data_IF_159775087002
#
_entry.id   IF_159775087002
#
_cell.length_a   1.000
_cell.length_b   1.000
_cell.length_c   1.000
_cell.angle_alpha   90.00
_cell.angle_beta   90.00
_cell.angle_gamma   90.00
#
_symmetry.space_group_name_H-M   'P 1'
#
loop_
_entity.id
_entity.type
_entity.pdbx_description
1 polymer ?
#
# COMPACT_ATOMS: atom_id res chain seq x y z
N UNK A 1 -1.96 -26.88 -1.33
CA UNK A 1 -2.25 -25.47 -1.42
C UNK A 1 -1.01 -24.67 -1.46
N UNK A 2 -0.12 -24.87 -1.27
CA UNK A 2 1.29 -24.11 -2.31
C UNK A 2 1.04 -23.99 -3.75
N UNK A 3 0.84 -24.76 -4.70
CA UNK A 3 0.48 -24.03 -5.65
C UNK A 3 -0.52 -23.13 -6.54
N UNK A 4 -1.91 -23.11 -5.44
CA UNK A 4 -2.82 -22.32 -5.48
C UNK A 4 -2.10 -20.88 -5.17
N UNK A 5 -1.44 -20.96 -4.04
CA UNK A 5 -0.81 -20.14 -3.67
C UNK A 5 0.14 -19.39 -4.74
N UNK A 6 1.00 -20.11 -5.11
CA UNK A 6 1.99 -19.66 -6.17
C UNK A 6 0.87 -19.14 -7.20
N UNK A 7 -0.47 -20.03 -7.75
CA UNK A 7 -1.35 -18.92 -8.64
C UNK A 7 -1.22 -17.90 -8.28
N UNK A 8 -2.24 -17.54 -7.18
CA UNK A 8 -2.34 -16.30 -6.89
C UNK A 8 -0.99 -15.23 -7.03
N UNK A 9 0.16 -15.43 -6.56
CA UNK A 9 1.18 -14.44 -6.43
C UNK A 9 1.42 -14.23 -7.79
N UNK A 10 1.64 -15.24 -9.01
CA UNK A 10 1.57 -14.93 -10.06
C UNK A 10 0.73 -14.34 -10.92
N UNK A 11 -0.72 -14.47 -10.85
CA UNK A 11 -1.52 -13.51 -11.22
C UNK A 11 -1.47 -12.15 -10.96
N UNK A 12 -1.27 -12.10 -9.51
CA UNK A 12 -0.92 -10.66 -8.71
C UNK A 12 0.69 -9.70 -9.32
N UNK A 13 1.03 -10.63 -9.46
CA UNK A 13 2.90 -9.92 -10.18
C UNK A 13 2.62 -9.64 -11.54
N UNK A 14 1.83 -10.71 -12.12
CA UNK A 14 1.95 -10.64 -13.77
C UNK A 14 0.79 -10.20 -14.48
N UNK A 15 0.09 -11.08 -13.70
CA UNK A 15 -1.63 -10.64 -14.81
C UNK A 15 -1.96 -9.17 -14.37
N UNK A 16 -1.97 -9.22 -12.93
CA UNK A 16 -2.37 -7.46 -13.19
C UNK A 16 -2.51 -6.43 -13.58
N UNK A 17 -1.21 -6.58 -14.48
CA UNK A 17 -0.63 -5.95 -15.30
C UNK A 17 -1.06 -5.36 -16.87
N UNK A 18 -1.55 -6.66 -16.84
CA UNK A 18 -2.26 -6.85 -18.89
C UNK A 18 -3.80 -6.25 -18.55
N UNK A 19 -3.85 -5.42 -19.46
CA UNK A 19 -4.86 -4.61 -20.08
C UNK A 19 -5.73 -5.30 -21.16
N UNK A 20 -5.88 -6.00 -21.48
CA UNK A 20 -6.77 -6.77 -22.62
C UNK A 20 -7.22 -8.01 -22.13
N UNK A 21 -8.94 -8.27 -22.71
CA UNK A 21 -9.12 -9.86 -22.74
C UNK A 21 -8.01 -11.01 -22.64
N UNK A 22 -7.95 -10.84 -23.92
CA UNK A 22 -7.11 -11.61 -24.79
C UNK A 22 -5.76 -12.43 -24.15
N UNK A 23 -5.17 -11.29 -23.80
CA UNK A 23 -3.84 -11.13 -22.55
C UNK A 23 -4.16 -12.44 -21.33
N UNK A 24 -5.03 -12.11 -21.08
CA UNK A 24 -5.63 -12.38 -19.48
C UNK A 24 -6.56 -13.68 -20.11
N UNK A 25 -6.94 -14.23 -20.97
CA UNK A 25 -7.24 -15.13 -21.20
C UNK A 25 -6.07 -16.19 -21.99
N UNK A 26 -5.09 -15.79 -22.66
CA UNK A 26 -3.78 -16.44 -23.05
C UNK A 26 -3.18 -16.97 -21.62
N UNK A 27 -2.83 -15.81 -20.64
CA UNK A 27 -2.33 -16.29 -19.40
C UNK A 27 -2.77 -17.44 -18.54
N UNK A 28 -4.21 -17.04 -18.42
CA UNK A 28 -5.33 -17.96 -17.87
C UNK A 28 -5.04 -19.79 -18.36
N UNK A 29 -4.98 -19.53 -19.92
CA UNK A 29 -5.00 -20.73 -20.64
C UNK A 29 -3.23 -21.93 -20.09
N UNK A 30 -1.92 -21.24 -20.44
CA UNK A 30 -0.59 -21.45 -19.74
C UNK A 30 -0.74 -21.81 -18.80
N UNK A 31 -1.24 -21.25 -17.70
CA UNK A 31 -1.47 -21.43 -16.42
C UNK A 31 -2.38 -22.79 -16.05
N UNK A 32 -3.54 -22.91 -16.75
CA UNK A 32 -4.41 -23.99 -16.38
C UNK A 32 -3.61 -25.40 -17.33
N UNK A 33 -2.87 -25.03 -18.14
CA UNK A 33 -2.25 -26.43 -19.25
C UNK A 33 -1.16 -26.78 -18.08
N UNK A 34 -0.14 -25.65 -17.95
CA UNK A 34 1.15 -26.52 -16.47
C UNK A 34 0.80 -26.97 -15.31
N UNK A 35 -0.66 -26.51 -14.85
CA UNK A 35 -1.39 -26.99 -13.82
C UNK A 35 -1.87 -28.55 -14.37
N UNK A 36 -2.46 -28.59 -15.26
CA UNK A 36 -2.87 -29.86 -15.45
C UNK A 36 -2.09 -31.01 -15.71
N UNK A 37 -0.75 -30.52 -16.54
CA UNK A 37 0.46 -31.25 -16.88
C UNK A 37 0.80 -31.71 -15.37
N UNK A 38 1.40 -30.57 -15.05
CA UNK A 38 2.49 -30.91 -13.87
C UNK A 38 1.97 -31.55 -12.49
N UNK A 39 0.47 -30.98 -11.70
CA UNK A 39 -0.23 -31.51 -10.78
C UNK A 39 -1.74 -31.76 -11.19
N UNK A 40 -1.80 -32.72 -11.83
CA UNK A 40 -3.83 -33.12 -12.25
C UNK A 40 -4.50 -33.52 -11.12
N UNK A 41 -3.61 -34.91 -10.06
CA UNK A 41 -5.24 -34.40 -9.09
C UNK A 41 -5.48 -33.16 -8.57
N UNK A 42 -4.81 -32.72 -8.53
CA UNK A 42 -4.96 -31.48 -7.63
C UNK A 42 -5.26 -30.00 -8.70
N UNK A 43 -5.38 -30.34 -9.64
CA UNK A 43 -6.03 -29.34 -10.77
C UNK A 43 -7.21 -28.52 -10.72
N UNK A 44 -8.01 -28.98 -10.12
CA UNK A 44 -9.75 -28.62 -9.67
C UNK A 44 -9.29 -27.48 -8.39
N UNK A 45 -8.71 -27.67 -7.77
CA UNK A 45 -8.59 -27.06 -6.65
C UNK A 45 -7.25 -26.15 -6.67
N UNK A 46 -6.36 -25.88 -7.10
CA UNK A 46 -5.69 -25.06 -7.63
C UNK A 46 -6.46 -23.82 -8.29
N UNK A 47 -7.19 -24.39 -9.68
CA UNK A 47 -7.75 -23.71 -10.69
C UNK A 47 -9.02 -23.50 -10.00
N UNK A 48 -9.30 -23.13 -8.94
CA UNK A 48 -10.61 -22.81 -8.42
C UNK A 48 -10.66 -21.52 -8.45
N UNK A 49 -11.74 -20.72 -8.35
CA UNK A 49 -12.17 -19.12 -8.59
C UNK A 49 -12.88 -19.03 -7.22
N UNK A 50 -13.08 -17.56 -6.81
CA UNK A 50 -11.57 -16.57 -6.75
C UNK A 50 -10.51 -17.13 -6.07
N UNK A 51 -9.58 -16.14 -6.41
CA UNK A 51 -8.31 -16.21 -5.36
C UNK A 51 -8.04 -14.93 -4.62
N UNK A 52 -8.80 -15.25 -3.52
CA UNK A 52 -8.51 -14.13 -2.48
C UNK A 52 -7.82 -14.85 -1.22
N UNK A 53 -7.15 -14.32 -1.72
CA UNK A 53 -5.35 -14.54 -0.55
C UNK A 53 -5.64 -13.23 0.81
N UNK A 54 -4.86 -13.12 1.42
CA UNK A 54 -4.58 -12.23 2.24
C UNK A 54 -4.67 -12.65 3.95
N UNK A 55 -4.01 -11.63 4.76
CA UNK A 55 -4.05 -12.07 6.49
C UNK A 55 -4.84 -10.93 7.12
N UNK A 56 -6.66 -11.29 6.80
CA UNK A 56 -7.81 -10.58 6.91
C UNK A 56 -8.06 -10.81 8.22
N UNK A 57 -8.03 -12.20 8.42
CA UNK A 57 -8.91 -12.90 9.29
C UNK A 57 -8.48 -12.07 10.79
N UNK A 58 -7.11 -12.12 11.42
CA UNK A 58 -6.58 -11.32 12.56
C UNK A 58 -6.26 -9.78 12.40
N UNK A 59 -7.16 -8.81 11.42
CA UNK A 59 -6.55 -7.84 10.85
C UNK A 59 -7.13 -6.68 12.41
N UNK A 60 -8.04 -6.73 13.01
CA UNK A 60 -8.92 -6.33 13.76
C UNK A 60 -8.30 -6.27 15.20
N UNK A 61 -7.65 -8.06 15.14
CA UNK A 61 -6.49 -8.22 16.37
C UNK A 61 -5.08 -8.16 16.67
N UNK A 62 -4.73 -6.99 17.33
CA UNK A 62 -3.63 -7.06 17.78
C UNK A 62 -2.35 -7.76 18.39
N UNK A 63 -3.04 -8.35 18.95
CA UNK A 63 -2.15 -9.74 19.93
C UNK A 63 -1.76 -11.10 19.21
N UNK A 64 -2.60 -11.11 18.15
CA UNK A 64 -2.66 -12.64 17.10
C UNK A 64 -1.65 -12.47 15.87
N UNK A 65 -1.09 -13.61 15.66
CA UNK A 65 -0.26 -13.50 14.38
C UNK A 65 -1.04 -13.17 13.11
N UNK A 66 -0.87 -12.50 12.25
CA UNK A 66 -1.45 -12.46 11.30
C UNK A 66 -1.03 -13.33 10.06
N UNK A 67 -1.67 -14.61 9.67
CA UNK A 67 -1.06 -15.17 8.43
C UNK A 67 -2.01 -15.14 7.17
N UNK A 68 -1.02 -15.23 5.97
CA UNK A 68 -1.51 -15.10 4.99
C UNK A 68 -1.66 -16.53 4.38
N UNK A 69 -3.40 -16.27 3.70
CA UNK A 69 -4.10 -17.49 3.93
C UNK A 69 -4.90 -17.47 2.67
N UNK A 70 -5.69 -18.24 2.46
CA UNK A 70 -6.75 -18.40 1.14
C UNK A 70 -8.17 -18.04 1.77
N UNK A 71 -8.66 -17.06 1.40
CA UNK A 71 -9.84 -16.75 2.22
C UNK A 71 -11.35 -17.17 1.57
N UNK A 72 -10.74 -18.39 0.46
CA UNK A 72 -11.79 -19.67 0.49
C UNK A 72 -12.58 -18.40 -0.82
N UNK A 73 -14.39 -18.10 -0.69
CA UNK A 73 -14.84 -17.70 -1.19
C UNK A 73 -15.27 -16.06 -0.85
N UNK A 74 -16.55 -15.40 -2.01
CA UNK A 74 -16.94 -13.94 -1.51
C UNK A 74 -17.88 -14.40 -0.71
N UNK A 75 -18.39 -15.23 0.24
CA UNK A 75 -19.20 -14.93 0.93
C UNK A 75 -18.45 -14.87 2.28
N UNK A 76 -17.86 -16.39 2.75
CA UNK A 76 -16.94 -15.63 3.90
C UNK A 76 -15.98 -14.47 3.54
N UNK A 77 -15.24 -14.28 2.53
CA UNK A 77 -14.62 -12.69 2.38
C UNK A 77 -15.49 -11.17 2.86
N UNK A 78 -16.65 -12.03 2.22
CA UNK A 78 -18.01 -10.67 2.82
C UNK A 78 -18.14 -10.38 3.89
N UNK A 79 -18.32 -11.10 4.95
CA UNK A 79 -18.59 -11.01 6.26
C UNK A 79 -17.17 -10.34 7.21
N UNK A 80 -16.16 -10.64 6.58
CA UNK A 80 -14.80 -10.19 7.38
C UNK A 80 -14.56 -9.09 6.78
N UNK A 81 -15.28 -8.36 5.47
CA UNK A 81 -14.46 -7.12 5.13
C UNK A 81 -15.43 -5.80 5.38
N UNK A 82 -17.16 -6.66 5.39
CA UNK A 82 -18.13 -6.14 6.03
C UNK A 82 -17.49 -5.48 7.78
N UNK A 83 -16.85 -6.51 8.22
CA UNK A 83 -16.93 -6.28 10.03
C UNK A 83 -15.16 -5.16 9.96
N UNK A 84 -14.54 -5.16 8.76
CA UNK A 84 -12.99 -4.37 9.02
C UNK A 84 -13.70 -2.70 8.94
N UNK A 85 -15.05 -2.86 8.08
CA UNK A 85 -15.89 -1.45 7.28
C UNK A 85 -15.95 -1.01 8.47
N UNK A 86 -17.25 -1.92 9.06
CA UNK A 86 -17.77 -1.08 10.59
C UNK A 86 -16.71 -0.38 11.66
N UNK A 87 -15.66 -1.44 11.49
CA UNK A 87 -15.01 -0.95 12.76
C UNK A 87 -14.01 0.05 12.42
N UNK A 88 -13.27 0.50 10.92
CA UNK A 88 -12.58 1.82 10.31
C UNK A 88 -13.79 2.92 10.82
N UNK A 89 -15.56 2.79 10.66
CA UNK A 89 -16.16 3.83 10.61
C UNK A 89 -17.16 4.76 11.67
N UNK A 90 -16.06 3.26 13.04
CA UNK A 90 -16.32 3.22 14.40
C UNK A 90 -14.83 4.44 14.97
N UNK A 91 -13.82 3.77 14.24
CA UNK A 91 -12.54 4.03 14.96
C UNK A 91 -12.42 5.84 14.66
N UNK A 92 -11.24 6.70 15.57
CA UNK A 92 -11.01 7.69 14.84
C UNK A 92 -10.77 8.34 13.51
N UNK A 93 -10.21 7.64 12.92
CA UNK A 93 -10.45 7.58 11.02
C UNK A 93 -11.18 8.18 10.93
N UNK A 94 -12.83 7.61 10.74
CA UNK A 94 -13.89 7.95 10.56
C UNK A 94 -14.41 9.66 10.61
N UNK A 95 -13.81 9.93 11.97
CA UNK A 95 -13.97 11.28 11.97
C UNK A 95 -13.71 12.32 10.86
N UNK A 96 -12.51 12.27 10.08
CA UNK A 96 -11.74 12.69 9.01
C UNK A 96 -12.50 12.27 7.46
N UNK A 97 -12.89 11.13 7.25
CA UNK A 97 -13.39 10.45 6.22
C UNK A 97 -14.14 9.30 6.53
N UNK A 98 -15.63 8.83 6.55
CA UNK A 98 -16.34 7.94 7.04
C UNK A 98 -16.26 7.50 5.29
N UNK A 99 -16.67 6.40 5.36
CA UNK A 99 -16.52 4.92 4.05
C UNK A 99 -18.16 4.75 4.29
N UNK A 100 -18.46 4.60 2.98
CA UNK A 100 -19.71 3.93 2.49
C UNK A 100 -19.56 3.89 1.32
N UNK A 101 -19.30 2.51 1.38
CA UNK A 101 -18.40 1.42 0.59
C UNK A 101 -19.59 0.13 -0.06
N UNK A 102 -20.05 0.13 -0.64
CA UNK A 102 -20.42 -1.45 -1.25
C UNK A 102 -19.86 -2.18 -1.63
N UNK A 103 -19.07 -3.59 -0.60
CA UNK A 103 -18.05 -4.13 -1.20
C UNK A 103 -18.95 -5.42 -1.81
N UNK A 104 -18.77 -5.16 -3.24
CA UNK A 104 -19.05 -6.32 -4.16
C UNK A 104 -18.18 -6.58 -4.73
N UNK A 105 -18.08 -7.64 -5.20
CA UNK A 105 -17.25 -8.59 -5.72
C UNK A 105 -15.74 -8.18 -6.07
N UNK A 106 -15.52 -7.54 -7.12
CA UNK A 106 -14.98 -6.70 -8.32
C UNK A 106 -13.91 -5.74 -6.59
N UNK A 107 -14.94 -5.36 -5.83
CA UNK A 107 -14.35 -3.89 -4.77
C UNK A 107 -13.76 -5.39 -3.89
N UNK A 108 -13.92 -5.74 -3.38
CA UNK A 108 -13.57 -7.65 -2.41
C UNK A 108 -11.70 -8.06 -2.87
N UNK A 109 -12.11 -8.34 -4.75
CA UNK A 109 -10.98 -8.37 -5.25
C UNK A 109 -9.85 -7.05 -4.96
N UNK A 110 -10.62 -5.63 -5.69
CA UNK A 110 -9.59 -4.82 -5.53
C UNK A 110 -8.79 -4.73 -4.29
N UNK A 111 -9.45 -4.52 -3.42
CA UNK A 111 -9.06 -4.52 -1.94
C UNK A 111 -8.33 -5.52 -1.17
N UNK A 112 -8.41 -6.76 -2.15
CA UNK A 112 -7.77 -7.82 -1.70
C UNK A 112 -5.77 -7.30 -2.38
N UNK A 113 -5.93 -6.62 -3.28
CA UNK A 113 -4.97 -6.80 -4.59
C UNK A 113 -3.97 -5.17 -3.29
N UNK A 114 -5.23 -4.65 -3.22
CA UNK A 114 -4.16 -3.33 -2.78
C UNK A 114 -3.62 -3.56 -1.12
N UNK A 115 -4.38 -4.61 -0.04
CA UNK A 115 -3.66 -4.85 0.73
C UNK A 115 -2.76 -5.73 0.49
N UNK A 116 -2.49 -6.88 -0.34
CA UNK A 116 -1.33 -7.55 -0.70
C UNK A 116 -0.35 -6.55 -0.76
N UNK A 117 -0.39 -5.76 -1.76
CA UNK A 117 0.97 -5.00 -1.67
C UNK A 117 1.27 -4.11 -0.63
N UNK A 118 0.31 -3.64 -0.08
CA UNK A 118 1.14 -2.74 1.40
C UNK A 118 1.42 -3.79 2.25
N UNK A 119 1.01 -4.77 2.31
CA UNK A 119 1.84 -5.91 3.33
C UNK A 119 3.34 -6.69 2.82
N UNK A 120 3.43 -6.26 1.58
CA UNK A 120 4.91 -6.77 0.94
C UNK A 120 5.75 -5.29 1.61
N UNK A 121 7.24 -5.67 1.71
CA UNK A 121 8.06 -5.18 2.22
C UNK A 121 8.38 -3.53 0.83
N UNK A 122 8.33 -3.15 1.60
CA UNK A 122 8.46 -1.30 0.13
C UNK A 122 7.36 -1.36 -0.50
N UNK A 123 5.69 -2.00 -0.81
CA UNK A 123 5.15 -2.26 -1.49
C UNK A 123 4.74 -0.76 -1.58
N UNK A 124 4.68 -0.35 -2.98
CA UNK A 124 4.11 0.37 -3.54
C UNK A 124 3.03 0.39 -5.02
N UNK A 125 1.51 1.16 -4.88
CA UNK A 125 0.39 1.27 -5.45
C UNK A 125 0.45 2.12 -6.44
N UNK A 126 0.30 1.61 -7.46
CA UNK A 126 -0.82 2.31 -8.86
C UNK A 126 -2.05 2.32 -8.82
N UNK A 127 -2.67 2.49 -8.54
CA UNK A 127 -3.96 2.28 -8.81
C UNK A 127 -4.66 3.40 -9.66
N UNK A 128 -5.71 2.94 -10.71
CA UNK A 128 -5.76 3.15 -11.60
C UNK A 128 -7.03 3.07 -12.00
N UNK A 129 -8.02 3.72 -12.82
CA UNK A 129 -9.29 2.91 -12.66
C UNK A 129 -10.36 4.92 -13.06
N UNK A 130 -11.45 5.02 -13.69
CA UNK A 130 -12.16 6.54 -14.06
C UNK A 130 -12.13 6.91 -12.81
N UNK A 131 -12.81 7.96 -12.49
CA UNK A 131 -13.54 8.53 -11.51
C UNK A 131 -14.55 8.20 -10.83
N UNK A 132 -14.75 8.09 -9.78
CA UNK A 132 -16.21 7.24 -8.69
C UNK A 132 -16.26 6.29 -8.34
N UNK A 133 -15.26 5.53 -8.99
CA UNK A 133 -15.40 3.87 -9.23
C UNK A 133 -15.08 3.22 -7.07
N UNK A 134 -14.78 4.79 -6.59
CA UNK A 134 -14.14 4.39 -4.69
C UNK A 134 -12.89 3.93 -4.80
N UNK A 135 -12.04 4.04 -5.29
CA UNK A 135 -10.17 3.70 -5.57
C UNK A 135 -9.60 4.53 -4.21
N UNK A 136 -9.77 5.89 -3.95
CA UNK A 136 -9.27 6.00 -2.71
C UNK A 136 -10.26 5.56 -1.09
N UNK A 137 -11.29 5.33 -1.61
CA UNK A 137 -12.22 4.76 -0.19
C UNK A 137 -11.63 2.80 0.10
N UNK A 138 -11.04 2.62 -1.25
CA UNK A 138 -10.52 1.05 -1.24
C UNK A 138 -9.09 1.01 -0.51
N UNK A 139 -8.49 2.09 -0.83
CA UNK A 139 -7.19 2.57 -0.95
C UNK A 139 -7.51 2.64 1.33
N UNK A 140 -8.16 3.62 1.66
CA UNK A 140 -8.32 3.70 2.82
C UNK A 140 -8.59 2.54 4.05
N UNK A 141 -9.20 1.86 3.28
CA UNK A 141 -9.95 0.80 3.95
C UNK A 141 -8.79 -0.45 4.18
N UNK A 142 -7.98 -0.39 2.90
CA UNK A 142 -7.35 -1.43 2.88
C UNK A 142 -5.68 -1.33 3.89
N UNK A 143 -5.39 0.12 4.02
CA UNK A 143 -4.97 1.13 4.98
C UNK A 143 -4.95 0.12 6.48
N UNK A 144 -6.37 0.70 6.36
CA UNK A 144 -7.14 0.45 8.18
C UNK A 144 -6.41 -1.04 8.32
N UNK A 145 -7.19 -2.41 7.60
CA UNK A 145 -6.90 -3.36 7.45
C UNK A 145 -5.16 -3.73 7.60
N UNK A 146 -4.26 -3.20 7.31
CA UNK A 146 -3.19 -3.32 7.14
C UNK A 146 -2.73 -2.92 8.92
N UNK A 147 -3.41 -2.04 9.39
CA UNK A 147 -3.06 -1.55 10.89
C UNK A 147 -2.31 -0.07 10.20
N UNK A 148 -1.69 0.76 9.11
CA UNK A 148 -1.25 1.53 8.47
C UNK A 148 -2.00 3.14 9.14
N UNK A 149 -0.95 4.13 9.10
CA UNK A 149 -1.46 5.47 8.99
C UNK A 149 -1.76 5.70 7.65
N UNK A 150 -2.94 5.92 7.57
CA UNK A 150 -3.11 6.85 6.20
C UNK A 150 -2.57 8.52 6.37
N UNK A 151 -1.78 8.92 5.61
CA UNK A 151 -1.18 10.12 5.21
C UNK A 151 -1.83 10.68 3.77
N UNK A 152 -2.13 12.32 3.56
CA UNK A 152 -2.63 12.56 2.37
C UNK A 152 -2.70 14.06 2.23
N UNK A 153 -2.23 14.45 1.33
CA UNK A 153 -1.90 15.84 1.11
C UNK A 153 -2.94 16.39 1.69
N UNK A 154 -3.02 17.71 1.79
CA UNK A 154 -4.76 18.76 1.75
C UNK A 154 -4.24 19.90 0.56
N UNK A 155 -4.67 19.93 -0.31
CA UNK A 155 -4.56 21.16 -1.53
C UNK A 155 -5.36 22.26 -0.78
N UNK A 156 -4.37 23.37 -0.90
CA UNK A 156 -5.29 24.78 -0.92
C UNK A 156 -5.00 25.20 -2.37
N UNK A 157 -5.37 26.45 -2.44
CA UNK A 157 -5.59 27.65 -3.60
C UNK A 157 -3.97 27.84 -4.04
N UNK A 158 -3.10 28.18 -2.79
CA UNK A 158 -1.48 28.74 -3.04
C UNK A 158 -0.73 27.55 -2.20
N UNK A 159 -1.28 25.87 -3.16
CA UNK A 159 -0.72 24.92 -2.45
C UNK A 159 0.74 24.62 -4.12
N UNK A 160 2.04 24.58 -2.88
CA UNK A 160 3.64 25.32 -3.93
C UNK A 160 4.29 23.61 -3.35
N UNK A 161 5.29 23.62 -4.26
CA UNK A 161 6.17 22.82 -3.78
C UNK A 161 6.67 22.62 -2.55
N UNK A 162 6.65 24.24 -2.06
CA UNK A 162 7.18 24.43 -0.43
C UNK A 162 6.25 23.54 0.82
N UNK A 163 5.05 23.88 0.49
CA UNK A 163 4.43 23.22 1.54
C UNK A 163 4.30 21.85 1.39
N UNK A 164 4.48 21.76 -0.15
CA UNK A 164 4.71 19.65 -0.12
C UNK A 164 5.94 19.31 0.29
N UNK A 165 6.80 20.33 0.80
CA UNK A 165 7.98 19.39 1.28
C UNK A 165 8.01 19.35 2.58
N UNK A 166 7.20 20.63 3.57
CA UNK A 166 6.60 20.76 4.60
C UNK A 166 5.94 19.74 4.95
N UNK A 167 4.80 18.87 4.40
CA UNK A 167 4.28 17.96 4.34
C UNK A 167 4.71 16.70 4.53
N UNK A 168 5.71 16.57 3.81
CA UNK A 168 6.93 15.21 3.38
C UNK A 168 7.64 15.31 4.69
N UNK A 169 8.28 16.57 5.39
CA UNK A 169 8.98 16.28 6.32
C UNK A 169 8.00 15.55 7.74
N UNK A 170 6.61 16.33 7.79
CA UNK A 170 5.43 15.78 8.71
C UNK A 170 5.56 14.01 8.22
N UNK A 171 5.45 13.69 7.22
CA UNK A 171 5.38 12.56 6.90
C UNK A 171 6.61 10.91 7.46
N UNK A 172 7.61 11.43 6.93
CA UNK A 172 9.21 11.03 7.50
C UNK A 172 9.22 11.32 9.07
N UNK A 173 8.90 12.16 9.53
CA UNK A 173 8.74 12.33 11.16
C UNK A 173 8.08 11.45 11.58
N UNK A 174 6.70 10.98 11.16
CA UNK A 174 5.72 9.78 11.36
C UNK A 174 6.26 8.24 11.42
N UNK A 175 7.31 8.29 10.05
CA UNK A 175 8.02 7.20 9.68
C UNK A 175 8.89 7.22 10.47
N UNK A 176 9.77 8.12 10.97
CA UNK A 176 11.02 7.62 11.35
C UNK A 176 11.45 7.80 12.65
N UNK A 177 10.37 9.08 13.52
CA UNK A 177 10.76 8.96 15.22
C UNK A 177 9.30 8.26 15.56
N UNK A 178 8.20 8.35 14.90
CA UNK A 178 7.20 7.49 15.83
C UNK A 178 6.80 6.30 15.25
N UNK A 179 7.87 5.50 14.42
CA UNK A 179 8.27 4.28 13.99
C UNK A 179 6.92 3.81 13.28
N UNK A 180 5.97 4.37 12.91
CA UNK A 180 4.70 4.22 12.26
C UNK A 180 4.62 3.77 11.05
N UNK A 181 4.51 2.61 10.52
CA UNK A 181 3.64 2.01 9.02
C UNK A 181 3.04 3.31 8.31
N UNK A 182 2.92 4.05 7.07
CA UNK A 182 1.92 4.87 6.99
C UNK A 182 2.38 4.85 5.42
N UNK A 183 0.90 4.60 4.40
CA UNK A 183 0.62 5.24 3.77
C UNK A 183 0.40 6.32 3.01
N UNK A 184 1.71 6.62 2.30
CA UNK A 184 1.06 7.78 1.45
C UNK A 184 -0.10 7.97 0.21
N UNK A 185 -1.28 8.17 0.22
CA UNK A 185 -2.39 8.31 -0.47
C UNK A 185 -2.31 9.51 -1.22
N UNK A 186 -1.79 9.69 -2.34
CA UNK A 186 -2.12 11.00 -3.03
C UNK A 186 -2.97 10.55 -5.02
N UNK A 187 -3.95 11.41 -5.36
CA UNK A 187 -4.45 11.62 -6.61
C UNK A 187 -3.49 12.55 -7.26
N UNK A 188 -3.79 11.76 -8.86
CA UNK A 188 -3.35 12.95 -10.20
C UNK A 188 -3.59 14.17 -10.15
N UNK A 189 -4.86 14.56 -9.35
CA UNK A 189 -5.32 15.64 -9.38
C UNK A 189 -4.55 16.73 -8.03
N UNK A 190 -3.73 16.27 -7.74
CA UNK A 190 -3.30 16.94 -6.42
C UNK A 190 -2.17 16.98 -7.29
N UNK A 191 -1.49 16.71 -8.16
CA UNK A 191 -0.28 17.03 -9.00
C UNK A 191 -0.45 18.18 -9.76
N UNK A 192 -0.10 19.23 -9.24
CA UNK A 192 -0.41 20.93 -9.77
C UNK A 192 0.95 20.92 -10.16
N UNK A 193 2.11 20.85 -10.21
CA UNK A 193 3.59 20.96 -10.50
C UNK A 193 4.28 19.66 -10.84
N UNK A 194 5.19 19.41 -11.87
CA UNK A 194 5.94 18.15 -12.17
C UNK A 194 6.93 18.11 -11.21
N UNK A 195 7.34 19.20 -10.05
CA UNK A 195 8.45 19.01 -9.10
C UNK A 195 7.86 18.09 -8.19
N UNK A 196 6.86 17.90 -7.72
CA UNK A 196 5.74 16.78 -7.08
C UNK A 196 6.40 15.72 -7.45
N UNK A 197 6.21 15.17 -8.67
CA UNK A 197 6.76 13.99 -8.97
C UNK A 197 8.10 13.68 -9.18
N UNK A 198 9.00 14.19 -9.33
CA UNK A 198 10.46 14.67 -8.97
C UNK A 198 11.26 14.27 -7.53
N UNK A 199 10.02 14.97 -6.84
CA UNK A 199 10.32 14.56 -5.28
C UNK A 199 9.59 13.14 -4.65
N UNK A 200 8.49 12.82 -5.50
CA UNK A 200 8.11 11.33 -5.40
C UNK A 200 9.21 10.35 -5.67
N UNK A 201 9.36 10.84 -7.14
CA UNK A 201 10.45 9.67 -7.84
C UNK A 201 12.08 9.58 -6.88
N UNK A 202 12.41 10.66 -6.11
CA UNK A 202 13.20 10.43 -5.17
C UNK A 202 13.08 9.62 -3.95
N UNK A 203 12.15 9.87 -3.22
CA UNK A 203 11.53 8.93 -2.32
C UNK A 203 11.30 7.15 -2.87
N UNK A 204 10.97 7.36 -4.20
CA UNK A 204 10.77 5.60 -4.84
C UNK A 204 12.08 4.80 -4.48
N UNK A 205 13.00 6.17 -5.49
CA UNK A 205 14.56 5.61 -5.75
C UNK A 205 15.72 5.57 -4.36
N UNK A 206 15.78 6.34 -4.28
CA UNK A 206 16.52 7.26 -3.05
C UNK A 206 16.08 6.85 -1.62
N UNK A 207 15.02 6.50 -1.69
CA UNK A 207 14.25 6.81 -0.12
C UNK A 207 13.95 8.07 0.76
N UNK A 208 14.59 8.35 0.51
CA UNK A 208 14.15 10.17 1.03
C UNK A 208 13.99 11.23 0.15
N UNK A 209 13.67 12.55 0.23
CA UNK A 209 14.18 13.70 -0.69
C UNK A 209 15.00 13.93 -0.44
N UNK A 210 16.41 14.95 -1.07
CA UNK A 210 17.66 15.53 -1.06
C UNK A 210 16.98 16.99 -0.23
N UNK A 211 17.91 17.29 0.58
CA UNK A 211 17.94 18.39 1.56
C UNK A 211 16.30 18.82 2.20
N UNK A 212 15.56 17.69 2.37
CA UNK A 212 14.52 17.71 2.46
C UNK A 212 14.48 18.85 4.25
N UNK A 213 15.61 18.03 5.18
CA UNK A 213 15.50 18.88 6.73
C UNK A 213 16.81 19.64 6.55
N UNK A 214 16.64 20.62 7.04
CA UNK A 214 17.94 21.73 7.50
C UNK A 214 19.07 21.05 8.57
N UNK A 215 19.41 21.34 8.68
CA UNK A 215 20.82 20.98 9.85
C UNK A 215 20.43 21.17 10.96
N UNK A 216 19.04 22.20 11.49
CA UNK A 216 18.60 22.41 12.84
C UNK A 216 17.57 21.52 13.34
N UNK A 217 17.08 20.78 11.83
CA UNK A 217 16.14 19.51 11.97
C UNK A 217 16.66 18.46 12.70
N UNK A 218 17.79 18.24 11.45
CA UNK A 218 18.32 17.24 11.33
C UNK A 218 18.95 16.35 12.91
N UNK A 219 19.45 17.37 13.50
CA UNK A 219 20.42 17.52 14.56
C UNK A 219 18.81 17.48 15.80
N UNK A 220 17.57 17.69 15.75
CA UNK A 220 16.66 17.19 16.34
C UNK A 220 16.22 16.14 16.79
N UNK A 221 16.05 15.59 15.01
CA UNK A 221 15.48 14.03 14.56
C UNK A 221 16.19 13.41 15.64
N UNK A 222 17.93 13.33 15.25
CA UNK A 222 18.95 12.51 15.58
C UNK A 222 18.71 12.42 17.01
N UNK A 223 18.63 13.59 17.45
CA UNK A 223 18.64 13.36 19.27
C UNK A 223 17.91 12.57 20.02
N UNK A 224 16.17 12.67 18.95
CA UNK A 224 15.29 12.06 19.42
C UNK A 224 15.02 10.40 19.07
N UNK A 225 16.04 10.22 18.02
CA UNK A 225 15.50 9.04 17.50
C UNK A 225 17.07 8.45 18.13
N UNK A 226 18.02 8.27 18.27
CA UNK A 226 19.47 8.12 18.93
C UNK A 226 19.54 6.88 20.09
N UNK A 227 18.69 6.97 20.96
CA UNK A 227 18.48 5.94 21.91
C UNK A 227 17.97 4.68 21.06
N UNK A 228 16.79 4.53 20.48
CA UNK A 228 16.32 3.55 19.33
C UNK A 228 17.46 3.12 18.48
N UNK A 229 18.05 3.77 17.58
CA UNK A 229 19.04 3.54 16.59
C UNK A 229 20.07 2.84 17.75
N UNK A 230 20.71 2.78 19.00
CA UNK A 230 21.72 2.06 19.51
C UNK A 230 21.10 0.91 19.98
N UNK A 231 19.97 0.90 20.24
CA UNK A 231 19.34 -0.70 21.02
C UNK A 231 19.13 -0.68 19.27
N UNK A 232 18.96 -1.12 18.38
CA UNK A 232 18.99 -1.54 17.25
C UNK A 232 20.67 -2.03 16.47
N UNK A 233 21.45 -1.48 17.43
CA UNK A 233 22.65 -1.54 17.05
C UNK A 233 23.77 -0.87 16.46
N UNK A 234 23.03 0.03 15.29
CA UNK A 234 23.24 1.61 15.03
C UNK A 234 24.96 2.15 15.49
N UNK A 235 25.69 2.42 14.67
CA UNK A 235 26.80 3.18 15.60
C UNK A 235 26.05 4.38 16.21
N UNK A 236 26.61 4.85 17.23
CA UNK A 236 26.24 6.45 17.98
C UNK A 236 27.21 7.78 17.41
N UNK A 237 26.95 7.38 15.86
CA UNK A 237 27.69 8.73 15.20
C UNK A 237 26.10 9.48 14.62
N UNK A 238 26.63 10.84 14.39
CA UNK A 238 25.53 11.68 13.62
C UNK A 238 25.07 10.84 12.33
N UNK A 239 25.85 10.36 11.57
CA UNK A 239 25.33 9.46 10.25
C UNK A 239 24.84 8.25 10.41
N UNK A 240 25.55 7.78 11.71
CA UNK A 240 24.78 6.43 11.82
C UNK A 240 23.24 6.55 12.49
N UNK A 241 23.07 7.26 13.59
CA UNK A 241 21.71 7.51 13.71
C UNK A 241 20.73 8.11 12.32
N UNK A 242 21.55 8.78 11.78
CA UNK A 242 20.44 9.20 10.47
C UNK A 242 20.56 8.27 9.56
N UNK A 243 21.09 7.23 9.60
CA UNK A 243 20.86 6.09 8.69
C UNK A 243 19.86 5.45 9.32
N UNK A 244 19.78 5.05 10.60
CA UNK A 244 18.71 4.52 11.22
C UNK A 244 17.05 5.23 10.61
N UNK A 245 17.31 6.21 11.07
CA UNK A 245 16.10 7.13 10.70
C UNK A 245 15.57 6.99 9.13
N UNK A 246 16.62 6.91 7.89
CA UNK A 246 16.35 7.06 6.76
C UNK A 246 15.88 5.61 6.62
N UNK A 247 16.30 4.45 7.32
CA UNK A 247 16.25 3.02 7.19
C UNK A 247 15.21 3.04 7.21
N UNK A 248 14.47 3.06 8.64
CA UNK A 248 13.40 2.83 9.45
C UNK A 248 12.17 3.93 8.32
N UNK A 249 12.50 4.81 7.88
CA UNK A 249 11.75 5.56 7.69
C UNK A 249 11.15 4.80 6.16
N UNK A 250 11.93 4.40 5.51
CA UNK A 250 11.84 3.50 4.02
C UNK A 250 11.56 2.14 4.37
N UNK A 251 11.19 1.23 5.43
CA UNK A 251 10.96 0.36 5.55
C UNK A 251 9.09 0.51 6.20
N UNK A 252 8.49 1.67 6.64
CA UNK A 252 7.58 1.95 7.40
C UNK A 252 6.88 3.08 6.28
N UNK A 253 7.23 3.55 4.68
CA UNK A 253 6.48 4.08 3.90
C UNK A 253 6.22 3.24 2.63
N UNK A 254 4.69 3.12 2.83
CA UNK A 254 4.01 2.59 0.97
C UNK A 254 3.24 3.88 0.86
N UNK A 255 3.99 4.22 -0.69
CA UNK A 255 3.16 5.38 -1.81
C UNK A 255 1.90 4.55 -2.26
N UNK A 256 0.80 5.36 -2.29
CA UNK A 256 -0.11 4.90 -2.93
C UNK A 256 -0.61 6.02 -3.93
N UNK A 257 -0.57 6.19 -5.19
CA UNK A 257 -1.29 7.12 -6.34
C UNK A 257 -2.54 6.03 -6.74
N UNK A 258 -3.36 6.84 -6.77
CA UNK A 258 -4.89 7.14 -7.47
C UNK A 258 -4.99 8.08 -8.98
N UNK A 259 -4.73 7.37 -10.20
CA UNK A 259 -5.34 7.79 -11.36
C UNK A 259 -5.78 7.94 -12.03
N UNK A 260 -6.58 8.17 -12.86
CA UNK A 260 -7.54 8.03 -13.91
C UNK A 260 -6.69 7.47 -15.57
N UNK A 261 -6.46 6.18 -15.85
CA UNK A 261 -6.32 6.12 -16.98
C UNK A 261 -6.25 6.87 -18.04
N UNK A 262 -7.15 7.90 -18.23
CA UNK A 262 -6.99 8.99 -19.30
C UNK A 262 -6.37 10.21 -19.12
N UNK A 263 -5.61 10.35 -17.58
CA UNK A 263 -4.78 11.12 -17.19
C UNK A 263 -3.58 11.42 -18.14
N UNK A 264 -3.30 12.86 -18.89
CA UNK A 264 -2.84 13.08 -19.37
C UNK A 264 -0.78 12.89 -18.54
N UNK A 265 -0.81 12.65 -17.49
CA UNK A 265 0.09 12.02 -16.14
C UNK A 265 0.74 10.29 -16.74
N UNK A 266 0.01 9.60 -17.24
CA UNK A 266 0.18 8.53 -17.37
C UNK A 266 0.91 8.43 -18.69
N UNK A 267 0.73 9.23 -19.51
CA UNK A 267 1.13 8.89 -21.32
C UNK A 267 2.29 9.86 -21.35
N UNK A 268 3.67 9.40 -21.07
CA UNK A 268 4.70 9.88 -21.68
C UNK A 268 5.64 8.15 -21.93
#
# INVERSE_FOLDING_TARGET
MFIRAWRNEFTRTICDRLSTEEDLGLMYRHISDAVQKSFPPDASFIMRDPLLFGDFRNALKQNEPRHYEDLLDYSAVGHLFTEILEEYNNSAGAKKYRLDLILFQDAREHLTRIHRALRLGRGNCLVLGVEGVGKRSLVTLATFAAGYQLFTINMSHDYTESQFREDLKCLYRLLGVNNQATVFLFSGSQIVDEGFLELINNMLTLGMVAALFNEDEKDAIITSVRDLAKEKGYPDTKDGVWNYFVSTGVSNLHIVACMSPTSPLLRT
#
